data_IF_512816869218
#
_entry.id   IF_512816869218
#
_cell.length_a   1.000
_cell.length_b   1.000
_cell.length_c   1.000
_cell.angle_alpha   90.00
_cell.angle_beta   90.00
_cell.angle_gamma   90.00
#
_symmetry.space_group_name_H-M   'P 1'
#
loop_
_entity.id
_entity.type
_entity.pdbx_description
1 polymer ?
#
# COMPACT_ATOMS: atom_id res chain seq x y z
N UNK A 1 -22.14 -12.74 2.29
CA UNK A 1 -22.52 -12.43 1.01
C UNK A 1 -23.52 -12.09 -0.02
N UNK A 2 -24.12 -11.11 0.45
CA UNK A 2 -25.50 -11.14 -0.55
C UNK A 2 -25.06 -10.30 -2.31
N UNK A 3 -24.16 -10.29 -2.86
CA UNK A 3 -24.32 -9.89 -4.61
C UNK A 3 -22.79 -10.73 -4.89
N UNK A 4 -21.91 -11.19 -4.45
CA UNK A 4 -20.92 -11.93 -4.93
C UNK A 4 -19.82 -12.96 -3.85
N UNK A 5 -19.21 -14.05 -4.78
CA UNK A 5 -18.51 -15.11 -4.16
C UNK A 5 -17.06 -14.15 -3.31
N UNK A 6 -16.83 -14.11 -2.36
CA UNK A 6 -15.45 -13.79 -1.81
C UNK A 6 -14.43 -14.56 -1.27
N UNK A 7 -13.83 -14.45 -2.18
CA UNK A 7 -11.87 -15.13 -1.68
C UNK A 7 -10.73 -14.42 -1.25
N UNK A 8 -10.95 -14.52 -0.02
CA UNK A 8 -9.90 -13.72 0.87
C UNK A 8 -8.34 -14.28 0.76
N UNK A 9 -7.39 -13.45 0.32
CA UNK A 9 -5.79 -14.32 0.16
C UNK A 9 -4.71 -13.48 0.95
N UNK A 10 -4.55 -13.89 2.32
CA UNK A 10 -3.75 -13.69 2.70
C UNK A 10 -2.06 -13.81 2.12
N UNK A 11 -1.69 -12.86 1.79
CA UNK A 11 -0.41 -12.37 1.16
C UNK A 11 0.32 -11.17 1.13
N UNK A 12 1.56 -11.68 1.06
CA UNK A 12 2.60 -12.37 0.76
C UNK A 12 3.24 -13.30 1.69
N UNK A 13 3.73 -14.57 1.32
CA UNK A 13 4.18 -15.46 2.53
C UNK A 13 4.72 -15.05 3.84
N UNK A 14 4.33 -15.26 4.61
CA UNK A 14 5.00 -14.73 6.10
C UNK A 14 3.48 -14.31 6.69
N UNK A 15 2.11 -13.44 6.21
CA UNK A 15 1.72 -12.81 6.28
C UNK A 15 0.12 -14.17 6.69
N UNK A 16 -0.44 -13.78 8.30
CA UNK A 16 -1.49 -14.83 8.44
C UNK A 16 -0.73 -15.90 8.88
N UNK A 17 -2.02 -17.01 8.20
CA UNK A 17 -1.53 -18.13 8.04
C UNK A 17 -0.69 -18.43 6.85
N UNK A 18 -0.43 -17.94 5.82
CA UNK A 18 0.14 -18.20 4.74
C UNK A 18 2.24 -17.47 5.23
N UNK A 19 2.81 -19.49 5.03
CA UNK A 19 4.21 -19.92 5.48
C UNK A 19 4.80 -19.57 4.08
N UNK A 20 6.29 -19.72 4.44
CA UNK A 20 7.21 -20.27 3.38
C UNK A 20 8.40 -21.00 3.54
N UNK A 21 8.89 -22.13 3.01
CA UNK A 21 9.81 -22.99 3.58
C UNK A 21 10.72 -22.20 4.46
N UNK A 22 11.35 -21.38 4.65
CA UNK A 22 12.27 -20.65 5.13
C UNK A 22 11.92 -20.20 6.60
N UNK A 23 10.28 -20.03 6.88
CA UNK A 23 9.58 -20.15 8.06
C UNK A 23 9.97 -21.35 9.04
N UNK A 24 9.57 -22.45 8.30
CA UNK A 24 10.28 -23.62 8.75
C UNK A 24 11.22 -24.11 9.02
N UNK A 25 12.35 -23.63 8.45
CA UNK A 25 13.63 -24.55 8.85
C UNK A 25 14.49 -22.84 9.62
N UNK A 26 14.34 -23.05 10.69
CA UNK A 26 14.70 -22.50 11.96
C UNK A 26 14.67 -21.10 12.13
N UNK A 27 13.36 -20.50 11.87
CA UNK A 27 12.78 -19.51 11.89
C UNK A 27 13.53 -18.26 10.87
N UNK A 28 13.67 -18.70 10.20
CA UNK A 28 13.98 -17.85 8.98
C UNK A 28 12.91 -16.68 8.45
N UNK A 29 13.13 -15.66 7.69
CA UNK A 29 11.82 -14.72 7.43
C UNK A 29 11.59 -15.02 5.60
N UNK A 30 10.69 -15.25 5.24
CA UNK A 30 10.03 -14.77 3.52
C UNK A 30 10.63 -13.83 3.31
N UNK A 31 11.04 -14.20 2.31
CA UNK A 31 11.60 -13.07 1.27
C UNK A 31 10.82 -13.00 -0.03
N UNK A 32 10.12 -11.31 -0.15
CA UNK A 32 9.28 -11.02 -0.94
C UNK A 32 9.51 -10.00 -1.77
N UNK A 33 9.22 -9.44 -3.31
CA UNK A 33 9.01 -8.59 -3.69
C UNK A 33 7.64 -8.41 -4.29
N UNK A 34 7.39 -6.66 -4.66
CA UNK A 34 6.33 -6.92 -5.36
C UNK A 34 5.80 -7.39 -6.71
N UNK A 35 7.19 -8.06 -7.61
CA UNK A 35 7.05 -8.69 -8.68
C UNK A 35 6.44 -10.56 -8.24
N UNK A 36 7.79 -10.50 -6.76
CA UNK A 36 7.14 -12.09 -6.77
C UNK A 36 5.97 -12.67 -6.14
N UNK A 37 5.56 -11.54 -5.29
CA UNK A 37 3.86 -11.25 -4.84
C UNK A 37 2.66 -11.56 -5.86
N UNK A 38 3.21 -10.46 -6.14
CA UNK A 38 2.28 -10.61 -7.95
C UNK A 38 1.80 -12.30 -8.89
N UNK A 39 3.29 -12.57 -8.71
CA UNK A 39 3.37 -13.77 -9.57
C UNK A 39 2.99 -15.00 -9.04
N UNK A 40 2.79 -15.29 -7.30
CA UNK A 40 2.35 -16.30 -6.58
C UNK A 40 0.86 -15.96 -6.34
N UNK A 41 0.58 -14.85 -6.35
CA UNK A 41 -0.79 -14.54 -5.98
C UNK A 41 -1.30 -15.12 -7.26
N UNK A 42 -0.86 -14.89 -9.04
CA UNK A 42 -1.36 -15.96 -10.37
C UNK A 42 -1.40 -17.33 -9.81
N UNK A 43 -0.49 -17.66 -9.32
CA UNK A 43 -0.33 -19.18 -9.04
C UNK A 43 -1.02 -19.73 -8.19
N UNK A 44 -1.71 -18.83 -7.19
CA UNK A 44 -2.66 -19.58 -6.38
C UNK A 44 -3.75 -19.31 -7.26
N UNK A 45 -4.47 -18.20 -7.49
CA UNK A 45 -5.43 -17.95 -8.08
C UNK A 45 -5.61 -19.40 -9.37
N UNK A 46 -4.53 -19.67 -9.85
CA UNK A 46 -4.98 -20.45 -10.96
C UNK A 46 -5.27 -22.05 -10.18
N UNK A 47 -4.40 -22.42 -8.88
CA UNK A 47 -4.45 -23.18 -8.21
C UNK A 47 -5.62 -23.00 -7.16
N UNK A 48 -6.68 -22.45 -7.35
CA UNK A 48 -7.85 -22.10 -6.89
C UNK A 48 -8.79 -22.47 -7.82
N UNK A 49 -8.57 -22.19 -9.34
CA UNK A 49 -9.61 -22.74 -10.12
C UNK A 49 -9.57 -24.08 -10.66
N UNK A 50 -8.55 -24.54 -10.33
CA UNK A 50 -7.94 -26.16 -10.20
C UNK A 50 -8.87 -27.00 -9.49
N UNK A 51 -8.57 -26.43 -8.06
CA UNK A 51 -9.21 -27.21 -7.12
C UNK A 51 -11.01 -26.50 -7.05
N UNK A 52 -11.15 -25.78 -7.53
CA UNK A 52 -12.62 -25.51 -7.62
C UNK A 52 -13.54 -24.99 -9.19
N UNK A 53 -13.58 -25.90 -10.06
CA UNK A 53 -13.42 -26.04 -11.44
C UNK A 53 -14.19 -24.75 -12.19
N UNK A 54 -15.98 -24.77 -10.80
CA UNK A 54 -17.41 -24.59 -10.97
C UNK A 54 -17.40 -22.68 -11.09
N UNK A 55 -15.90 -22.52 -10.47
CA UNK A 55 -15.56 -20.74 -10.46
C UNK A 55 -15.25 -20.28 -12.23
N UNK A 56 -14.41 -21.18 -12.85
CA UNK A 56 -13.99 -21.18 -14.73
C UNK A 56 -14.77 -20.39 -14.60
N UNK A 57 -14.09 -19.42 -15.68
CA UNK A 57 -15.09 -18.47 -16.80
C UNK A 57 -16.36 -17.24 -16.17
N UNK A 58 -15.79 -17.50 -14.66
CA UNK A 58 -17.04 -16.25 -14.27
C UNK A 58 -16.04 -14.97 -14.12
N UNK A 59 -17.13 -14.05 -13.97
CA UNK A 59 -16.89 -12.67 -13.71
C UNK A 59 -16.21 -12.56 -12.73
N UNK A 60 -15.13 -11.97 -12.80
CA UNK A 60 -13.81 -11.73 -12.12
C UNK A 60 -13.48 -10.46 -11.53
N UNK A 61 -13.05 -9.71 -9.95
CA UNK A 61 -12.96 -8.73 -9.87
C UNK A 61 -11.68 -8.57 -8.69
N UNK A 62 -10.46 -7.79 -8.47
CA UNK A 62 -9.78 -7.46 -8.08
C UNK A 62 -10.15 -6.95 -6.77
N UNK A 63 -10.12 -6.65 -5.67
CA UNK A 63 -10.25 -5.87 -4.36
C UNK A 63 -9.17 -5.78 -3.42
N UNK A 64 -9.35 -4.56 -3.23
CA UNK A 64 -7.65 -4.18 -1.93
C UNK A 64 -7.88 -2.85 -1.41
N UNK A 65 -7.04 -2.82 -0.47
CA UNK A 65 -7.03 -1.54 0.30
C UNK A 65 -5.60 -0.94 0.28
N UNK A 66 -5.05 -0.05 0.90
CA UNK A 66 -3.64 1.15 1.09
C UNK A 66 -2.61 0.32 0.02
N UNK A 67 -1.74 -0.54 0.30
CA UNK A 67 -0.55 -1.12 -0.21
C UNK A 67 -1.05 -2.30 -1.29
N UNK A 68 -2.31 -2.30 -1.48
CA UNK A 68 -2.96 -2.97 -2.61
C UNK A 68 -3.42 -2.31 -3.30
N UNK A 69 -3.01 -1.34 -3.11
CA UNK A 69 -2.95 -0.23 -5.12
C UNK A 69 -1.56 -0.53 -5.52
N UNK A 70 -0.61 -1.30 -5.04
CA UNK A 70 0.55 -1.71 -5.60
C UNK A 70 0.20 -2.90 -5.89
N UNK A 71 -0.25 -4.03 -4.89
CA UNK A 71 -0.44 -5.26 -5.21
C UNK A 71 -1.56 -5.96 -6.46
N UNK A 72 -2.76 -5.07 -6.28
CA UNK A 72 -3.92 -4.76 -7.48
C UNK A 72 -3.37 -4.70 -9.08
N UNK A 73 -2.83 -3.98 -8.96
CA UNK A 73 -2.48 -3.56 -10.82
C UNK A 73 -1.50 -4.57 -11.08
N UNK A 74 -0.42 -4.90 -10.10
CA UNK A 74 0.84 -5.90 -10.34
C UNK A 74 0.35 -7.11 -10.49
N UNK A 75 -0.83 -7.83 -9.61
CA UNK A 75 -1.72 -8.99 -10.13
C UNK A 75 -2.84 -9.10 -11.33
N UNK A 76 -3.65 -7.73 -10.98
CA UNK A 76 -3.89 -7.59 -12.71
C UNK A 76 -3.23 -8.02 -13.93
N UNK A 77 -1.93 -7.11 -14.08
CA UNK A 77 -0.93 -7.54 -15.38
C UNK A 77 -0.72 -9.25 -15.20
N UNK A 78 -0.57 -9.43 -14.15
CA UNK A 78 -0.43 -11.44 -13.98
C UNK A 78 -1.33 -12.01 -14.53
N UNK A 79 -2.82 -11.87 -14.15
CA UNK A 79 -3.82 -12.54 -14.67
C UNK A 79 -4.72 -11.90 -16.22
N UNK A 80 -4.26 -11.24 -16.64
CA UNK A 80 -4.12 -10.85 -17.98
C UNK A 80 -2.98 -11.49 -18.99
N UNK A 81 -2.01 -11.72 -18.37
CA UNK A 81 -0.18 -12.27 -18.90
C UNK A 81 -0.76 -13.49 -18.99
N UNK A 82 -1.28 -13.97 -18.08
CA UNK A 82 -0.98 -15.86 -18.01
C UNK A 82 -2.13 -16.27 -18.39
N UNK A 83 -3.50 -15.66 -19.27
CA UNK A 83 -4.64 -16.07 -19.44
C UNK A 83 -5.60 -16.99 -18.79
N UNK A 84 -5.54 -16.41 -17.26
CA UNK A 84 -6.48 -17.23 -16.56
C UNK A 84 -7.71 -17.20 -16.81
N UNK A 85 -7.83 -18.43 -16.58
CA UNK A 85 -9.49 -18.88 -16.96
C UNK A 85 -10.98 -17.96 -15.98
N UNK A 86 -10.64 -16.98 -16.22
CA UNK A 86 -11.86 -16.14 -16.11
C UNK A 86 -11.94 -15.00 -16.73
N UNK A 87 -13.53 -14.51 -16.62
CA UNK A 87 -14.06 -13.44 -17.00
C UNK A 87 -13.59 -11.92 -16.51
N UNK A 88 -12.23 -11.49 -16.73
CA UNK A 88 -11.45 -10.52 -15.92
C UNK A 88 -12.46 -8.60 -16.23
N UNK A 89 -12.94 -8.90 -15.12
CA UNK A 89 -13.92 -7.19 -15.53
C UNK A 89 -13.27 -6.05 -15.20
N UNK A 90 -12.51 -6.48 -14.33
CA UNK A 90 -11.57 -4.86 -13.61
C UNK A 90 -10.73 -5.16 -12.21
N UNK A 91 -10.48 -4.38 -11.51
CA UNK A 91 -10.02 -3.78 -9.98
C UNK A 91 -10.72 -2.98 -9.56
N UNK A 92 -10.60 -2.67 -8.25
CA UNK A 92 -10.94 -1.62 -7.19
C UNK A 92 -10.05 -1.42 -6.38
N UNK A 93 -9.81 -0.38 -5.69
CA UNK A 93 -8.83 0.01 -4.44
C UNK A 93 -9.69 0.90 -3.64
N UNK A 94 -9.47 0.50 -2.09
CA UNK A 94 -9.81 1.76 -1.35
C UNK A 94 -8.47 2.18 -0.72
N UNK A 95 -8.94 3.57 -0.74
CA UNK A 95 -7.42 4.46 -0.47
C UNK A 95 -6.16 3.89 -0.75
N UNK A 96 -6.05 3.67 -1.76
CA UNK A 96 -4.86 2.92 -2.65
C UNK A 96 -3.49 3.67 -2.58
N UNK A 97 -2.19 3.00 -2.07
CA UNK A 97 -0.73 3.51 -2.50
C UNK A 97 -0.86 3.63 -3.91
N UNK A 98 -1.01 4.21 -4.73
CA UNK A 98 -0.73 4.74 -6.36
C UNK A 98 0.62 4.91 -6.57
N UNK A 99 1.23 5.95 -5.89
CA UNK A 99 2.34 6.20 -6.45
C UNK A 99 3.22 7.44 -4.99
N UNK A 100 4.44 6.80 -5.24
CA UNK A 100 4.90 7.76 -3.99
C UNK A 100 5.39 9.27 -4.46
N UNK A 101 4.90 9.60 -5.65
CA UNK A 101 4.66 11.37 -6.12
C UNK A 101 3.84 11.74 -5.70
N UNK A 102 2.61 11.16 -5.51
CA UNK A 102 1.23 12.01 -5.79
C UNK A 102 0.81 11.85 -4.02
N UNK A 103 1.26 10.72 -3.83
CA UNK A 103 0.60 10.62 -2.18
C UNK A 103 1.56 10.16 -0.87
N UNK A 104 2.69 10.55 -1.35
CA UNK A 104 4.36 10.42 -0.20
C UNK A 104 4.80 11.47 -0.42
N UNK A 105 4.19 13.06 -0.69
CA UNK A 105 5.53 14.18 -1.05
C UNK A 105 5.93 13.75 0.32
N UNK A 106 5.53 13.73 1.42
CA UNK A 106 6.56 13.78 2.17
C UNK A 106 7.48 12.25 3.19
N UNK A 107 7.32 11.23 1.78
CA UNK A 107 8.20 10.00 2.19
C UNK A 107 7.71 9.15 2.87
N UNK A 108 6.54 9.30 3.87
CA UNK A 108 5.92 8.04 4.77
C UNK A 108 4.56 8.31 4.16
N UNK A 109 3.78 7.05 5.31
CA UNK A 109 2.40 6.87 5.43
C UNK A 109 1.19 8.20 5.43
N UNK A 110 2.24 9.40 6.00
CA UNK A 110 1.38 10.74 6.30
C UNK A 110 0.96 11.25 5.29
N UNK A 111 -0.32 11.79 5.47
CA UNK A 111 -1.16 12.70 4.92
C UNK A 111 -0.55 13.61 4.23
N UNK A 112 -0.21 14.64 3.33
CA UNK A 112 -0.10 15.36 2.84
C UNK A 112 0.20 16.76 3.29
N UNK A 113 0.92 17.58 3.58
CA UNK A 113 1.18 18.69 4.84
C UNK A 113 -0.06 19.37 4.29
N UNK A 114 -0.67 19.54 3.28
CA UNK A 114 -1.67 20.72 2.57
C UNK A 114 -2.91 19.76 3.07
N UNK A 115 -2.91 18.92 2.87
CA UNK A 115 -4.27 17.73 3.25
C UNK A 115 -4.10 18.16 5.09
N UNK A 116 -2.93 18.22 5.78
CA UNK A 116 -2.96 18.40 6.84
C UNK A 116 -2.95 19.81 7.57
N UNK A 117 -2.98 20.65 7.12
CA UNK A 117 -3.44 21.58 7.14
C UNK A 117 -4.84 22.26 7.32
N UNK A 118 -5.46 21.45 5.81
CA UNK A 118 -6.23 21.98 5.56
C UNK A 118 -7.65 21.23 6.49
N UNK A 119 -7.41 20.00 7.21
CA UNK A 119 -7.92 19.13 8.04
C UNK A 119 -7.46 19.97 9.27
N UNK A 120 -6.95 20.72 9.81
CA UNK A 120 -6.64 21.26 10.98
C UNK A 120 -5.90 20.56 11.38
N UNK A 121 -4.91 19.58 11.35
CA UNK A 121 -3.99 18.52 12.39
C UNK A 121 -2.97 19.48 12.47
N UNK A 122 -2.48 20.66 11.62
CA UNK A 122 -1.27 21.22 11.71
C UNK A 122 -1.54 23.02 11.31
N UNK A 123 -0.57 23.68 12.30
CA UNK A 123 -1.24 25.33 12.19
C UNK A 123 -0.47 25.72 10.92
N UNK A 124 -1.14 26.76 10.78
CA UNK A 124 -0.75 27.52 9.04
C UNK A 124 0.52 27.93 9.61
N UNK A 125 1.05 28.73 11.00
CA UNK A 125 2.37 28.82 10.71
C UNK A 125 3.73 27.54 10.83
N UNK A 126 2.94 26.06 11.76
CA UNK A 126 3.98 24.92 11.42
C UNK A 126 3.82 24.74 9.57
N UNK A 127 2.84 24.61 9.05
CA UNK A 127 2.93 24.59 7.42
C UNK A 127 3.70 25.14 6.95
N UNK A 128 3.83 27.19 7.08
CA UNK A 128 4.71 27.72 6.70
C UNK A 128 6.10 27.50 6.51
N UNK A 129 6.04 27.19 8.13
CA UNK A 129 7.50 27.02 8.78
C UNK A 129 8.57 25.70 7.63
N UNK A 130 7.70 24.93 8.13
CA UNK A 130 8.03 23.75 7.17
C UNK A 130 8.75 23.88 5.93
N UNK A 131 7.63 24.38 4.73
CA UNK A 131 7.44 24.13 3.57
C UNK A 131 8.69 25.57 3.33
N UNK A 132 8.98 26.55 4.26
CA UNK A 132 9.76 27.52 3.12
C UNK A 132 11.20 27.11 3.79
N UNK A 133 11.38 26.44 5.48
CA UNK A 133 12.61 26.32 5.68
C UNK A 133 13.43 24.94 6.15
N UNK A 134 12.56 24.08 5.92
CA UNK A 134 12.44 22.90 6.96
C UNK A 134 12.42 22.24 5.40
N UNK A 135 12.59 22.24 4.11
CA UNK A 135 12.01 21.75 2.36
C UNK A 135 13.79 21.79 2.02
N UNK A 136 14.83 20.69 1.97
CA UNK A 136 16.27 20.55 1.28
C UNK A 136 15.45 20.30 -0.12
N UNK A 137 15.09 19.83 -0.75
CA UNK A 137 14.57 19.60 -2.20
C UNK A 137 13.67 18.75 -2.22
N UNK A 138 12.39 19.03 -3.34
CA UNK A 138 11.81 17.68 -4.05
C UNK A 138 12.53 16.83 -4.73
N UNK A 139 12.03 15.84 -5.06
CA UNK A 139 13.09 14.76 -5.57
C UNK A 139 12.19 14.53 -6.77
N UNK A 140 12.59 13.62 -7.93
CA UNK A 140 12.19 13.37 -9.25
C UNK A 140 10.61 12.58 -9.07
N UNK A 141 10.74 11.95 -7.88
CA UNK A 141 9.33 11.52 -7.56
C UNK A 141 8.47 12.28 -6.51
N UNK A 142 8.99 13.67 -6.99
CA UNK A 142 7.99 14.88 -6.18
C UNK A 142 8.48 14.86 -4.37
N UNK A 143 9.21 13.57 -3.43
CA UNK A 143 8.94 13.35 -2.01
C UNK A 143 10.18 14.66 -1.58
N UNK A 144 9.14 15.16 -0.85
CA UNK A 144 9.98 16.08 -0.14
C UNK A 144 11.40 15.40 0.88
N UNK A 145 12.52 15.93 0.86
CA UNK A 145 13.41 15.59 1.52
C UNK A 145 13.95 16.63 2.56
N UNK A 146 13.72 16.23 3.59
CA UNK A 146 13.74 17.03 5.19
C UNK A 146 15.18 17.67 5.47
N UNK A 147 15.41 19.03 5.70
CA UNK A 147 16.31 19.42 5.41
C UNK A 147 16.45 19.45 7.34
N UNK A 148 17.47 19.26 8.03
CA UNK A 148 17.57 19.12 9.09
C UNK A 148 18.69 20.09 10.23
N UNK A 149 19.06 20.63 8.95
CA UNK A 149 20.60 21.41 9.08
C UNK A 149 19.68 22.92 9.57
N UNK A 150 18.93 23.10 10.19
CA UNK A 150 17.88 23.94 10.54
C UNK A 150 17.95 23.45 11.95
N UNK A 151 18.01 24.11 13.05
CA UNK A 151 18.04 23.51 14.72
C UNK A 151 16.82 23.06 15.08
N UNK A 152 15.45 23.99 14.34
CA UNK A 152 14.32 23.45 14.72
C UNK A 152 13.41 22.69 14.07
N UNK A 153 14.06 22.12 12.71
CA UNK A 153 13.19 21.98 11.42
C UNK A 153 13.28 20.31 12.28
N UNK A 154 14.12 19.55 13.02
CA UNK A 154 13.41 18.04 13.51
C UNK A 154 12.50 18.38 14.22
N UNK A 155 12.47 19.60 14.95
CA UNK A 155 11.01 19.39 16.15
C UNK A 155 10.28 19.67 15.10
N UNK A 156 10.03 20.63 14.47
CA UNK A 156 8.88 20.83 13.10
C UNK A 156 8.31 19.44 12.44
N UNK A 157 9.25 18.68 11.59
CA UNK A 157 8.59 17.68 11.38
C UNK A 157 8.13 16.85 12.23
N UNK A 158 8.62 16.32 13.29
CA UNK A 158 8.58 15.53 14.40
C UNK A 158 7.26 15.94 15.30
N UNK A 159 6.53 17.42 15.06
CA UNK A 159 5.21 17.94 15.45
C UNK A 159 3.89 17.33 14.02
N UNK A 160 4.73 17.67 12.90
CA UNK A 160 3.53 17.19 12.30
C UNK A 160 3.70 16.12 12.11
N UNK A 161 4.26 14.78 12.34
CA UNK A 161 4.50 13.19 12.24
C UNK A 161 3.55 13.37 13.73
N UNK A 162 3.25 13.31 14.74
CA UNK A 162 2.50 13.38 16.01
C UNK A 162 1.33 13.78 15.61
N UNK A 163 0.84 15.35 14.88
CA UNK A 163 0.01 15.66 14.84
C UNK A 163 -1.02 14.64 13.81
N UNK A 164 0.09 14.21 13.03
CA UNK A 164 -0.57 13.22 12.01
C UNK A 164 -1.11 11.53 12.38
N UNK A 165 -0.42 11.17 13.05
CA UNK A 165 -0.22 9.71 13.72
C UNK A 165 -1.43 9.31 14.81
N UNK A 166 -1.74 11.23 15.50
CA UNK A 166 -2.60 11.10 16.77
C UNK A 166 -4.08 10.87 16.56
N UNK A 167 -4.17 11.35 15.17
CA UNK A 167 -5.38 11.07 14.29
C UNK A 167 -5.93 9.82 13.51
N UNK A 168 -5.88 8.80 15.02
CA UNK A 168 -6.24 7.18 14.37
C UNK A 168 -5.92 6.63 12.70
N UNK A 169 -4.50 7.24 12.04
CA UNK A 169 -4.48 6.52 11.34
C UNK A 169 -4.28 4.92 11.34
N UNK A 170 -5.55 4.05 10.90
CA UNK A 170 -5.74 3.10 10.87
C UNK A 170 -5.32 2.21 12.00
N UNK A 171 -5.38 2.33 13.32
CA UNK A 171 -5.09 1.29 14.11
C UNK A 171 -5.04 1.75 15.92
N UNK A 172 -6.59 0.59 15.96
CA UNK A 172 -7.32 0.72 17.68
C UNK A 172 -7.74 -0.37 17.40
N UNK A 173 -7.00 -1.36 17.59
CA UNK A 173 -6.99 -2.55 18.00
C UNK A 173 -5.78 -3.35 18.92
#
# INVERSE_FOLDING_TARGET
SKAANLLFLESPTGVGYSYCAAMMEMGGKCKHSDTSTAALNAATLHRFLEAFPEYRGREFMIWGESYAGVYIPTLAEQVLATALDVNFLGFAAGDPCTSEKYQHLDGQLHFNLQFALQRGFISSRLHTFITSTCVRRIDGTGRIIPDYTHPDCKRAWRTYFISSSDVAGYGSH
#
